data_IF_264410778763
#
_entry.id   IF_264410778763
#
_cell.length_a   1.000
_cell.length_b   1.000
_cell.length_c   1.000
_cell.angle_alpha   90.00
_cell.angle_beta   90.00
_cell.angle_gamma   90.00
#
_symmetry.space_group_name_H-M   'P 1'
#
loop_
_entity.id
_entity.type
_entity.pdbx_description
1 polymer ?
#
# COMPACT_ATOMS: atom_id res chain seq x y z
N UNK A 1 24.43 21.92 23.30
CA UNK A 1 22.86 22.27 23.66
C UNK A 1 22.20 22.89 21.84
N UNK A 2 22.95 23.49 21.10
CA UNK A 2 22.25 23.91 19.98
C UNK A 2 21.81 22.96 18.97
N UNK A 3 22.96 22.03 18.71
CA UNK A 3 22.62 20.72 17.90
C UNK A 3 21.43 19.31 18.83
N UNK A 4 21.19 19.67 19.78
CA UNK A 4 20.52 18.55 20.65
C UNK A 4 18.92 19.32 20.36
N UNK A 5 18.62 20.34 20.25
CA UNK A 5 17.41 21.21 19.83
C UNK A 5 17.23 20.77 18.41
N UNK A 6 18.35 21.21 17.90
CA UNK A 6 18.22 20.71 16.43
C UNK A 6 17.37 19.50 15.78
N UNK A 7 18.46 18.60 16.56
CA UNK A 7 17.68 17.17 16.74
C UNK A 7 16.65 16.91 16.73
N UNK A 8 16.11 17.26 17.73
CA UNK A 8 14.41 17.47 18.63
C UNK A 8 13.66 18.28 17.51
N UNK A 9 14.18 19.31 17.04
CA UNK A 9 13.11 19.71 16.16
C UNK A 9 12.78 19.18 14.88
N UNK A 10 14.27 18.42 14.38
CA UNK A 10 13.77 17.51 12.73
C UNK A 10 13.10 16.33 13.27
N UNK A 11 13.48 15.48 14.59
CA UNK A 11 12.71 14.54 14.78
C UNK A 11 10.64 14.70 14.80
N UNK A 12 10.61 15.81 15.53
CA UNK A 12 9.25 16.51 15.40
C UNK A 12 8.82 16.94 14.39
N UNK A 13 9.16 17.25 13.03
CA UNK A 13 9.18 17.62 11.79
C UNK A 13 8.98 16.39 10.77
N UNK A 14 10.11 15.10 10.68
CA UNK A 14 9.71 13.94 10.25
C UNK A 14 8.15 13.62 11.31
N UNK A 15 8.24 13.07 12.33
CA UNK A 15 7.10 12.84 13.11
C UNK A 15 5.42 13.38 12.46
N UNK A 16 5.68 14.57 12.34
CA UNK A 16 4.26 15.39 12.09
C UNK A 16 4.09 15.06 10.21
N UNK A 17 5.42 15.16 9.65
CA UNK A 17 5.26 14.72 8.10
C UNK A 17 4.60 13.48 8.00
N UNK A 18 5.33 12.00 9.15
CA UNK A 18 4.37 10.91 8.43
C UNK A 18 3.39 10.48 8.99
N UNK A 19 3.17 10.99 10.51
CA UNK A 19 1.60 11.12 10.84
C UNK A 19 0.52 11.84 10.04
N UNK A 20 0.89 13.09 9.23
CA UNK A 20 0.22 13.56 8.24
C UNK A 20 -0.39 12.48 7.11
N UNK A 21 0.83 12.63 6.64
CA UNK A 21 1.41 11.57 5.37
C UNK A 21 0.03 10.36 5.44
N UNK A 22 0.17 9.81 7.02
CA UNK A 22 -0.43 8.73 7.32
C UNK A 22 -2.38 8.90 7.11
N UNK A 23 -2.31 9.58 7.40
CA UNK A 23 -3.97 10.11 7.39
C UNK A 23 -4.27 10.36 6.33
N UNK A 24 -3.25 11.23 5.55
CA UNK A 24 -3.59 11.54 3.57
C UNK A 24 -4.02 10.01 3.22
N UNK A 25 -3.25 9.18 3.67
CA UNK A 25 -3.17 7.98 2.61
C UNK A 25 -4.58 7.02 2.99
N UNK A 26 -4.44 7.01 4.67
CA UNK A 26 -5.99 7.02 5.20
C UNK A 26 -7.37 7.19 4.20
N UNK A 27 -6.97 8.98 4.09
CA UNK A 27 -8.27 9.18 3.32
C UNK A 27 -8.37 8.85 2.08
N UNK A 28 -7.06 8.40 1.18
CA UNK A 28 -7.51 7.92 -0.25
C UNK A 28 -8.80 7.04 -0.20
N UNK A 29 -8.15 5.89 0.38
CA UNK A 29 -9.39 4.51 0.63
C UNK A 29 -10.77 5.03 0.50
N UNK A 30 -11.16 5.85 1.22
CA UNK A 30 -12.70 6.21 0.96
C UNK A 30 -13.04 7.32 0.01
N UNK A 31 -11.86 7.82 -0.35
CA UNK A 31 -12.16 8.81 -1.79
C UNK A 31 -12.14 7.62 -2.80
N UNK A 32 -11.54 7.01 -2.96
CA UNK A 32 -11.15 5.36 -4.07
C UNK A 32 -12.84 4.80 -3.88
N UNK A 33 -13.24 4.54 -2.72
CA UNK A 33 -14.89 3.95 -2.59
C UNK A 33 -15.89 4.99 -3.33
N UNK A 34 -15.91 6.03 -3.17
CA UNK A 34 -16.99 7.22 -3.80
C UNK A 34 -16.27 7.57 -5.05
N UNK A 35 -15.07 7.56 -5.73
CA UNK A 35 -14.68 7.40 -6.92
C UNK A 35 -14.96 6.27 -7.90
N UNK A 36 -14.95 5.47 -7.44
CA UNK A 36 -15.32 4.00 -7.94
C UNK A 36 -16.81 3.88 -7.83
N UNK A 37 -17.73 4.21 -6.83
CA UNK A 37 -19.33 4.08 -7.03
C UNK A 37 -19.67 5.32 -7.66
N UNK A 38 -19.09 6.31 -7.86
CA UNK A 38 -19.13 6.72 -8.97
C UNK A 38 -19.30 6.99 -10.32
N UNK A 39 -18.30 5.95 -10.74
CA UNK A 39 -18.38 5.86 -11.83
C UNK A 39 -18.76 4.39 -12.68
N UNK A 40 -19.72 3.75 -11.61
CA UNK A 40 -20.32 2.82 -11.97
C UNK A 40 -22.05 2.73 -12.10
N UNK A 41 -22.41 1.60 -12.23
CA UNK A 41 -23.94 2.03 -12.32
C UNK A 41 -24.66 2.32 -10.77
N UNK A 42 -25.96 3.23 -10.83
CA UNK A 42 -26.23 3.44 -9.38
C UNK A 42 -26.66 1.75 -8.62
N UNK A 43 -26.94 0.81 -9.11
CA UNK A 43 -27.26 -0.10 -8.78
C UNK A 43 -26.20 -0.80 -8.24
N UNK A 44 -24.70 -0.87 -8.83
CA UNK A 44 -24.17 -1.44 -8.02
C UNK A 44 -22.51 -0.62 -7.09
N UNK A 45 -23.27 0.52 -7.28
CA UNK A 45 -22.13 1.91 -6.75
C UNK A 45 -22.34 1.14 -5.00
N UNK A 46 -23.28 1.04 -4.43
CA UNK A 46 -23.40 0.70 -3.16
C UNK A 46 -21.94 -0.43 -2.90
N UNK A 47 -22.43 -1.40 -3.68
CA UNK A 47 -21.38 -2.75 -3.47
C UNK A 47 -19.98 -2.47 -3.54
N UNK A 48 -19.66 -1.47 -4.72
CA UNK A 48 -18.24 -1.29 -4.64
C UNK A 48 -17.79 -0.81 -3.49
N UNK A 49 -18.64 0.26 -2.84
CA UNK A 49 -18.32 1.72 -1.82
C UNK A 49 -18.13 0.19 -0.29
N UNK A 50 -19.07 -0.79 -0.40
CA UNK A 50 -18.50 -1.67 0.68
C UNK A 50 -17.80 -2.58 0.58
N UNK A 51 -16.69 -2.91 -0.66
CA UNK A 51 -16.51 -3.61 -1.01
C UNK A 51 -14.69 -3.27 -0.13
N UNK A 52 -14.83 -1.55 -0.96
CA UNK A 52 -13.35 -0.75 0.14
C UNK A 52 -13.33 -0.29 1.62
N UNK A 53 -14.30 -0.59 1.80
CA UNK A 53 -14.20 -0.07 3.12
C UNK A 53 -14.32 -1.45 4.22
N UNK A 54 -15.25 -2.87 3.64
CA UNK A 54 -14.43 -4.37 4.21
C UNK A 54 -12.98 -4.41 4.03
N UNK A 55 -12.61 -3.88 2.95
CA UNK A 55 -10.47 -4.01 2.98
C UNK A 55 -10.13 -3.23 3.75
N UNK A 56 -10.54 -2.45 4.36
CA UNK A 56 -10.01 -1.57 6.23
C UNK A 56 -10.01 -2.58 6.96
N UNK A 57 -11.02 -3.22 6.94
CA UNK A 57 -11.22 -4.21 8.69
C UNK A 57 -10.66 -5.38 7.90
N UNK A 58 -10.58 -6.28 7.11
CA UNK A 58 -9.91 -7.14 6.51
C UNK A 58 -8.59 -7.11 6.40
N UNK A 59 -8.03 -6.06 6.01
CA UNK A 59 -6.55 -5.90 5.95
C UNK A 59 -5.79 -5.42 7.12
N UNK A 60 -6.94 -5.00 7.55
CA UNK A 60 -6.08 -4.50 8.83
C UNK A 60 -6.28 -5.33 10.33
N UNK A 61 -7.21 -6.87 9.71
CA UNK A 61 -6.92 -7.94 10.96
C UNK A 61 -5.70 -8.32 10.65
N UNK A 62 -5.72 -8.79 9.12
CA UNK A 62 -4.84 -9.64 8.31
C UNK A 62 -3.19 -8.94 9.12
N UNK A 63 -3.21 -8.03 8.83
CA UNK A 63 -1.50 -7.05 9.24
C UNK A 63 -1.48 -7.07 10.19
N UNK A 64 -2.31 -7.02 11.17
CA UNK A 64 -1.96 -7.44 12.70
C UNK A 64 -1.65 -8.70 12.91
N UNK A 65 -2.40 -9.83 12.81
CA UNK A 65 -2.23 -10.92 12.73
C UNK A 65 -0.85 -11.69 12.02
N UNK A 66 -0.54 -11.12 11.64
CA UNK A 66 1.25 -11.81 10.74
C UNK A 66 1.09 -10.55 9.70
N UNK A 67 0.71 -10.11 8.81
CA UNK A 67 0.81 -9.75 7.60
C UNK A 67 2.21 -8.51 7.74
N UNK A 68 2.16 -7.56 8.58
CA UNK A 68 3.39 -6.96 9.23
C UNK A 68 4.67 -7.42 9.29
N UNK A 69 4.10 -8.75 10.19
CA UNK A 69 5.28 -9.71 10.12
C UNK A 69 6.21 -10.31 9.03
N UNK A 70 5.47 -10.47 7.97
CA UNK A 70 5.52 -11.54 6.60
C UNK A 70 6.45 -10.21 6.01
N UNK A 71 5.81 -9.03 5.86
CA UNK A 71 6.22 -7.93 5.53
C UNK A 71 7.86 -7.58 6.22
N UNK A 72 7.54 -7.16 7.40
CA UNK A 72 8.68 -6.11 7.84
C UNK A 72 9.78 -7.19 8.81
N UNK A 73 9.39 -8.55 9.17
CA UNK A 73 9.97 -9.74 10.12
C UNK A 73 11.52 -10.16 9.44
N UNK A 74 12.22 -10.21 10.14
CA UNK A 74 13.64 -11.13 9.76
C UNK A 74 13.68 -11.66 8.64
N UNK A 75 14.02 -11.44 7.51
CA UNK A 75 14.29 -11.84 6.36
C UNK A 75 14.48 -13.67 6.25
N UNK A 76 13.55 -14.17 5.59
CA UNK A 76 13.69 -15.52 5.22
C UNK A 76 13.70 -16.11 3.90
N UNK A 77 14.99 -16.41 3.49
CA UNK A 77 15.70 -16.67 2.02
C UNK A 77 15.34 -15.68 1.15
N UNK A 78 14.83 -14.37 1.61
CA UNK A 78 14.63 -13.44 0.28
C UNK A 78 13.60 -12.75 0.21
N UNK A 79 12.83 -14.26 -0.01
CA UNK A 79 11.17 -13.79 -0.01
C UNK A 79 9.97 -13.87 0.75
N UNK A 80 10.52 -13.97 2.17
CA UNK A 80 9.37 -13.55 3.20
C UNK A 80 9.95 -13.23 4.47
N UNK A 81 9.25 -12.67 4.91
CA UNK A 81 9.70 -12.07 6.67
C UNK A 81 9.13 -13.15 7.92
N UNK A 82 10.01 -13.29 8.87
CA UNK A 82 9.55 -14.31 10.02
C UNK A 82 8.06 -13.82 10.89
N UNK A 83 7.28 -14.99 10.27
CA UNK A 83 5.86 -14.60 10.49
C UNK A 83 5.68 -14.02 12.17
N UNK A 84 6.12 -14.83 12.83
CA UNK A 84 5.99 -14.50 14.60
C UNK A 84 6.40 -13.30 15.19
N UNK A 85 7.35 -12.32 14.21
CA UNK A 85 8.39 -11.79 14.84
C UNK A 85 8.01 -10.62 15.71
N UNK A 86 7.02 -10.00 15.03
CA UNK A 86 5.71 -8.74 15.21
C UNK A 86 4.21 -9.09 15.42
N UNK A 87 3.95 -10.74 15.80
CA UNK A 87 2.38 -11.28 15.61
C UNK A 87 2.02 -10.56 16.89
N UNK A 88 0.64 -9.81 16.63
CA UNK A 88 -0.55 -9.39 17.28
C UNK A 88 0.25 -8.28 18.15
N UNK A 89 1.03 -7.68 17.70
CA UNK A 89 1.98 -6.62 17.87
C UNK A 89 3.09 -6.93 18.67
N UNK A 90 3.15 -7.91 18.94
CA UNK A 90 4.16 -8.61 19.24
C UNK A 90 5.59 -7.39 19.30
N UNK A 91 6.88 -7.27 20.18
CA UNK A 91 8.02 -6.56 19.60
C UNK A 91 7.39 -4.97 19.04
N UNK A 92 6.45 -4.87 19.06
CA UNK A 92 5.94 -3.40 18.08
C UNK A 92 5.96 -2.02 19.68
N UNK A 93 7.25 -1.78 19.74
CA UNK A 93 7.51 -0.57 20.45
C UNK A 93 7.42 0.65 19.74
N UNK A 94 6.63 1.66 21.01
CA UNK A 94 6.59 3.21 20.54
C UNK A 94 8.19 3.60 20.23
N UNK A 95 9.10 2.95 20.61
CA UNK A 95 10.32 3.65 20.57
C UNK A 95 11.25 3.36 18.70
N UNK A 96 12.22 3.62 18.98
CA UNK A 96 12.64 4.37 17.15
C UNK A 96 13.61 2.86 16.62
N UNK A 97 12.68 2.12 15.84
CA UNK A 97 13.43 1.04 15.46
C UNK A 97 14.56 1.21 14.23
N UNK A 98 15.90 1.25 14.40
CA UNK A 98 16.89 2.08 13.73
C UNK A 98 16.63 1.40 12.12
N UNK A 99 16.35 -0.07 11.83
CA UNK A 99 16.04 -1.00 11.15
C UNK A 99 15.50 -0.48 9.92
N UNK A 100 14.12 -0.04 10.94
CA UNK A 100 12.57 0.42 9.48
C UNK A 100 12.60 1.66 9.74
N UNK A 101 12.76 2.34 10.90
CA UNK A 101 12.60 3.94 10.69
C UNK A 101 13.84 4.68 11.85
N UNK A 102 14.50 5.34 11.42
CA UNK A 102 15.20 6.11 12.17
C UNK A 102 14.89 7.60 12.79
N UNK A 103 13.49 7.89 12.50
CA UNK A 103 13.39 8.94 12.95
C UNK A 103 11.93 9.63 13.18
N UNK A 104 11.10 8.05 13.25
CA UNK A 104 9.55 8.30 13.71
C UNK A 104 9.65 6.77 14.74
N UNK A 105 8.62 6.46 15.96
CA UNK A 105 8.27 5.64 16.29
C UNK A 105 7.85 4.10 15.36
N UNK A 106 8.18 2.66 15.79
CA UNK A 106 8.01 2.28 15.30
C UNK A 106 6.17 1.68 14.84
N UNK A 107 5.66 2.30 15.87
CA UNK A 107 3.99 1.95 15.77
C UNK A 107 3.71 3.03 15.03
N UNK A 108 4.05 4.29 14.37
CA UNK A 108 3.74 5.15 13.75
C UNK A 108 4.32 4.41 11.94
N UNK A 109 5.46 3.79 12.24
CA UNK A 109 5.86 3.19 10.77
C UNK A 109 5.02 2.06 10.55
N UNK A 110 4.44 1.09 11.73
CA UNK A 110 3.03 -0.05 11.46
C UNK A 110 2.20 0.86 10.81
N UNK A 111 1.57 1.86 11.39
CA UNK A 111 0.06 2.53 11.03
C UNK A 111 0.50 2.70 9.48
N UNK A 112 1.44 3.79 8.88
CA UNK A 112 1.89 4.50 8.03
C UNK A 112 2.17 2.83 6.83
N UNK A 113 2.49 1.90 6.76
CA UNK A 113 2.53 1.06 5.87
C UNK A 113 1.17 0.06 5.65
N UNK A 114 0.30 -0.10 7.20
CA UNK A 114 -0.91 -0.50 6.64
C UNK A 114 -1.75 0.23 5.82
N UNK A 115 -1.66 1.75 5.53
CA UNK A 115 -2.09 2.28 4.86
C UNK A 115 -2.01 2.37 3.49
N UNK A 116 -1.27 1.86 3.28
CA UNK A 116 -0.51 1.27 2.18
C UNK A 116 -1.02 -0.35 1.47
N UNK A 117 -0.78 -1.26 2.72
CA UNK A 117 -1.85 -2.59 2.41
C UNK A 117 -3.25 -2.41 2.32
N UNK A 118 -3.47 -1.47 2.87
CA UNK A 118 -5.47 -1.40 3.12
C UNK A 118 -5.91 -0.92 1.55
N UNK A 119 -5.18 0.31 0.81
CA UNK A 119 -5.53 0.90 -0.16
C UNK A 119 -4.97 0.04 -1.26
N UNK A 120 -4.48 -1.02 -1.44
CA UNK A 120 -3.19 -1.94 -2.47
C UNK A 120 -4.46 -2.65 -3.88
N UNK A 121 -5.29 -3.48 -2.62
CA UNK A 121 -6.68 -4.27 -3.76
C UNK A 121 -7.74 -3.33 -4.00
N UNK A 122 -8.07 -2.44 -3.21
CA UNK A 122 -9.37 -1.61 -3.69
C UNK A 122 -8.96 -0.95 -4.93
N UNK A 123 -8.07 -0.83 -5.18
CA UNK A 123 -7.30 -0.27 -6.51
C UNK A 123 -8.13 -0.99 -7.66
N UNK A 124 -8.17 -2.22 -7.72
CA UNK A 124 -8.79 -2.79 -8.47
C UNK A 124 -10.42 -3.54 -8.41
N UNK A 125 -10.58 -2.84 -7.77
CA UNK A 125 -11.94 -3.03 -7.18
C UNK A 125 -13.38 -2.85 -8.72
N UNK A 126 -12.66 -1.85 -8.98
CA UNK A 126 -13.21 -1.42 -10.50
C UNK A 126 -13.16 -2.93 -11.42
N UNK A 127 -11.91 -3.57 -11.95
CA UNK A 127 -11.94 -4.32 -12.43
C UNK A 127 -12.87 -5.59 -12.23
N UNK A 128 -13.13 -5.48 -10.71
CA UNK A 128 -13.80 -6.84 -10.50
C UNK A 128 -15.45 -6.62 -10.04
N UNK A 129 -16.00 -5.39 -10.32
CA UNK A 129 -16.97 -4.76 -10.14
C UNK A 129 -18.36 -5.51 -11.45
N UNK A 130 -19.33 -5.78 -10.78
CA UNK A 130 -20.23 -6.51 -10.98
C UNK A 130 -20.23 -8.00 -11.76
N UNK A 131 -18.65 -8.04 -11.25
CA UNK A 131 -18.32 -9.42 -11.43
C UNK A 131 -18.42 -10.40 -10.49
N UNK A 132 -17.85 -9.93 -9.10
CA UNK A 132 -17.46 -10.82 -7.95
C UNK A 132 -18.34 -10.57 -7.06
N UNK A 133 -18.81 -11.30 -6.56
CA UNK A 133 -20.27 -11.44 -5.11
C UNK A 133 -19.16 -10.83 -3.87
N UNK A 134 -19.69 -10.14 -3.15
CA UNK A 134 -18.87 -9.18 -1.82
C UNK A 134 -18.26 -10.57 -1.15
N UNK A 135 -18.67 -11.63 -0.96
CA UNK A 135 -17.98 -12.51 -0.33
C UNK A 135 -16.81 -13.32 -0.84
N UNK A 136 -16.87 -13.76 -2.15
CA UNK A 136 -15.97 -14.22 -3.04
C UNK A 136 -14.75 -12.87 -3.12
N UNK A 137 -15.32 -11.95 -3.18
CA UNK A 137 -13.89 -10.38 -3.31
C UNK A 137 -13.20 -10.79 -1.91
N UNK A 138 -14.61 -11.03 -0.19
CA UNK A 138 -13.12 -10.88 0.69
C UNK A 138 -12.20 -12.20 0.50
N UNK A 139 -12.29 -13.34 -0.35
CA UNK A 139 -11.76 -14.51 -0.21
C UNK A 139 -10.62 -14.18 -0.64
N UNK A 140 -10.95 -13.63 -2.21
CA UNK A 140 -9.78 -13.45 -3.02
C UNK A 140 -8.83 -12.17 -2.65
N UNK A 141 -9.79 -11.23 -1.66
CA UNK A 141 -8.85 -10.27 -1.29
C UNK A 141 -7.72 -11.13 0.31
N UNK A 142 -8.19 -12.02 1.13
CA UNK A 142 -7.14 -12.64 2.10
C UNK A 142 -6.32 -13.18 1.02
N UNK A 143 -6.86 -13.96 0.34
CA UNK A 143 -5.76 -14.60 -0.47
C UNK A 143 -4.78 -13.93 -1.59
N UNK A 144 -5.11 -12.71 -2.14
CA UNK A 144 -4.29 -12.12 -2.89
C UNK A 144 -3.55 -11.46 -1.61
N UNK A 145 -3.89 -11.04 -0.56
CA UNK A 145 -2.92 -10.34 0.38
C UNK A 145 -1.84 -10.91 0.98
N UNK A 146 -1.86 -12.32 0.92
CA UNK A 146 -0.81 -13.70 1.48
C UNK A 146 0.02 -14.00 0.62
N UNK A 147 -0.23 -13.91 -0.73
CA UNK A 147 0.53 -14.81 -1.87
C UNK A 147 0.78 -13.88 -2.78
N UNK A 148 0.43 -12.27 -2.89
CA UNK A 148 0.77 -11.28 -3.58
C UNK A 148 1.60 -10.25 -2.61
N UNK A 149 0.47 -8.76 -1.92
CA UNK A 149 0.83 -8.38 -1.39
C UNK A 149 2.34 -8.61 -0.69
N UNK A 150 2.16 -9.29 0.32
CA UNK A 150 2.63 -9.61 1.67
C UNK A 150 4.39 -10.31 0.87
N UNK A 151 5.01 -11.00 -0.23
CA UNK A 151 5.68 -11.10 -0.58
C UNK A 151 6.38 -10.07 -1.65
N UNK A 152 5.51 -9.59 -2.15
CA UNK A 152 6.28 -8.31 -3.37
C UNK A 152 6.17 -7.72 -2.35
N UNK A 153 6.00 -7.02 -1.56
CA UNK A 153 5.89 -6.29 0.02
C UNK A 153 7.49 -6.49 0.43
N UNK A 154 7.74 -7.59 1.06
CA UNK A 154 8.80 -8.42 1.72
C UNK A 154 10.29 -7.89 0.68
N UNK A 155 9.88 -8.26 -1.02
CA UNK A 155 11.16 -8.30 -1.63
C UNK A 155 11.48 -7.08 -1.78
N UNK A 156 10.35 -5.72 -1.50
CA UNK A 156 11.16 -4.75 -1.88
C UNK A 156 11.46 -4.02 -0.51
N UNK A 157 10.61 -3.63 0.07
CA UNK A 157 10.73 -3.33 1.28
C UNK A 157 10.89 -3.61 2.74
N UNK A 158 11.23 -4.62 2.56
CA UNK A 158 11.49 -5.77 3.82
C UNK A 158 12.43 -6.35 4.05
N UNK A 159 13.85 -6.18 2.90
CA UNK A 159 15.07 -7.06 2.68
C UNK A 159 15.01 -7.79 2.33
N UNK A 160 14.11 -7.98 1.65
CA UNK A 160 14.10 -9.28 0.43
C UNK A 160 15.22 -9.04 -0.82
N UNK A 161 14.82 -10.19 -2.06
CA UNK A 161 15.70 -10.31 -2.77
C UNK A 161 15.70 -9.27 -3.79
N UNK A 162 15.05 -8.07 -3.96
CA UNK A 162 15.02 -7.18 -5.19
C UNK A 162 15.76 -5.77 -3.94
N UNK A 163 15.45 -5.79 -3.27
CA UNK A 163 15.98 -4.30 -1.89
C UNK A 163 17.61 -5.24 -2.28
N UNK A 164 17.90 -6.36 -1.69
CA UNK A 164 19.35 -6.54 -1.87
C UNK A 164 20.06 -6.09 -3.22
N UNK A 165 19.22 -6.34 -3.90
CA UNK A 165 19.62 -6.26 -5.50
C UNK A 165 19.96 -4.47 -5.90
N UNK A 166 19.24 -3.46 -4.91
CA UNK A 166 19.34 -2.42 -5.43
C UNK A 166 18.07 -1.49 -5.90
N UNK A 167 17.36 -2.81 -5.73
CA UNK A 167 15.87 -1.78 -6.84
C UNK A 167 15.18 -0.91 -5.36
N UNK A 168 14.48 -0.28 -6.23
CA UNK A 168 14.35 1.02 -5.15
C UNK A 168 12.51 1.66 -5.63
N UNK A 169 11.72 1.34 -4.31
CA UNK A 169 10.33 1.83 -5.21
C UNK A 169 9.90 2.86 -3.91
N UNK A 170 9.95 4.25 -4.33
CA UNK A 170 10.07 5.40 -2.99
C UNK A 170 8.44 5.39 -2.45
N UNK A 171 7.34 5.13 -3.41
CA UNK A 171 6.03 5.40 -3.77
C UNK A 171 5.17 4.81 -3.60
N UNK A 172 5.21 3.35 -3.69
CA UNK A 172 4.78 1.70 -4.06
C UNK A 172 4.58 1.53 -5.84
N UNK A 173 5.26 2.17 -6.59
CA UNK A 173 5.04 2.21 -7.87
C UNK A 173 4.75 0.82 -8.61
N UNK A 174 5.74 0.04 -7.59
CA UNK A 174 5.83 -1.66 -7.95
C UNK A 174 4.44 -2.16 -7.32
N UNK A 175 5.18 -2.03 -5.75
CA UNK A 175 3.99 -2.85 -4.59
C UNK A 175 2.88 -2.50 -4.77
N UNK A 176 2.49 -1.89 -4.69
CA UNK A 176 0.99 -0.95 -4.56
C UNK A 176 -0.09 -1.33 -6.15
N UNK A 177 1.14 -0.15 -7.31
CA UNK A 177 0.35 0.47 -8.09
C UNK A 177 0.79 -0.84 -9.73
N UNK A 178 1.68 -1.70 -9.57
CA UNK A 178 2.00 -2.48 -10.72
C UNK A 178 1.13 -3.65 -10.22
N UNK A 179 1.49 -4.24 -8.56
CA UNK A 179 0.65 -5.06 -8.28
C UNK A 179 -0.49 -5.49 -8.78
N UNK A 180 -1.46 -4.38 -8.34
CA UNK A 180 -2.72 -4.18 -8.32
C UNK A 180 -3.45 -4.36 -9.52
N UNK A 181 -2.40 -3.38 -10.42
CA UNK A 181 -3.10 -3.44 -12.55
C UNK A 181 -2.72 -4.56 -12.97
N UNK A 182 -1.77 -5.37 -12.55
CA UNK A 182 -1.51 -7.24 -13.12
C UNK A 182 -2.60 -7.49 -12.91
N UNK A 183 -3.15 -7.57 -11.42
CA UNK A 183 -3.92 -8.65 -10.76
C UNK A 183 -5.60 -8.28 -11.40
N UNK A 184 -5.55 -6.96 -11.45
CA UNK A 184 -6.99 -6.20 -12.13
C UNK A 184 -7.14 -6.78 -13.29
N UNK A 185 -5.72 -6.94 -14.32
CA UNK A 185 -5.84 -7.47 -16.02
C UNK A 185 -5.96 -9.04 -16.09
N UNK A 186 -4.78 -9.74 -15.03
CA UNK A 186 -5.41 -11.23 -14.63
C UNK A 186 -7.31 -11.32 -14.58
N UNK A 187 -7.68 -10.74 -13.31
CA UNK A 187 -8.89 -10.89 -13.14
C UNK A 187 -10.14 -10.78 -14.35
N UNK A 188 -9.43 -9.17 -14.82
CA UNK A 188 -10.47 -9.32 -16.29
C UNK A 188 -10.18 -10.47 -16.91
N UNK A 189 -9.34 -10.80 -17.67
CA UNK A 189 -9.32 -12.22 -18.38
C UNK A 189 -9.59 -13.08 -17.74
N UNK A 190 -9.68 -13.40 -16.76
CA UNK A 190 -10.12 -14.80 -16.15
C UNK A 190 -11.95 -14.85 -15.88
N UNK A 191 -12.67 -13.45 -15.59
CA UNK A 191 -13.93 -13.82 -15.11
C UNK A 191 -14.58 -13.41 -16.50
N UNK A 192 -13.68 -13.03 -17.38
CA UNK A 192 -14.62 -12.38 -18.93
C UNK A 192 -15.65 -11.12 -18.95
N UNK A 193 -15.84 -11.07 -19.78
CA UNK A 193 -16.85 -10.10 -20.18
C UNK A 193 -18.30 -9.60 -18.71
N UNK A 194 -18.30 -8.47 -18.91
CA UNK A 194 -19.62 -8.29 -17.87
C UNK A 194 -20.77 -8.73 -18.40
N UNK A 195 -21.72 -9.22 -17.71
CA UNK A 195 -22.74 -9.65 -18.27
C UNK A 195 -23.97 -8.98 -19.01
N UNK A 196 -23.90 -7.41 -18.51
CA UNK A 196 -24.52 -6.26 -18.80
C UNK A 196 -23.50 -5.56 -20.09
N UNK A 197 -23.86 -5.21 -20.78
CA UNK A 197 -23.03 -5.08 -21.94
C UNK A 197 -23.37 -2.84 -21.73
N UNK A 198 -22.42 -2.94 -21.28
CA UNK A 198 -21.86 -1.38 -21.08
C UNK A 198 -21.00 -0.91 -21.99
N UNK A 199 -21.35 0.03 -23.00
CA UNK A 199 -20.40 0.29 -23.85
C UNK A 199 -19.06 1.16 -24.19
N UNK A 200 -19.12 1.49 -22.79
CA UNK A 200 -17.64 2.43 -21.98
C UNK A 200 -16.77 1.50 -21.08
N UNK A 201 -15.82 1.90 -21.99
CA UNK A 201 -14.51 0.82 -21.64
C UNK A 201 -13.91 1.54 -20.04
N UNK A 202 -14.56 2.15 -19.59
CA UNK A 202 -14.17 3.12 -18.09
C UNK A 202 -13.11 2.71 -17.35
N UNK A 203 -12.86 1.25 -17.18
CA UNK A 203 -12.69 0.65 -16.18
C UNK A 203 -10.54 0.14 -16.74
N UNK A 204 -10.81 -0.18 -17.91
CA UNK A 204 -9.36 0.39 -18.69
C UNK A 204 -8.80 1.72 -18.69
N UNK A 205 -9.47 3.01 -18.64
CA UNK A 205 -9.10 3.93 -18.61
C UNK A 205 -8.78 4.27 -17.22
N UNK A 206 -9.46 4.41 -16.14
CA UNK A 206 -9.12 4.47 -14.94
C UNK A 206 -7.84 4.16 -14.44
N UNK A 207 -7.69 2.45 -14.80
CA UNK A 207 -6.20 1.93 -14.47
C UNK A 207 -4.79 2.46 -15.21
N UNK A 208 -6.02 3.01 -16.57
CA UNK A 208 -4.36 3.56 -17.22
C UNK A 208 -3.97 5.09 -16.40
N UNK A 209 -5.40 5.94 -16.11
CA UNK A 209 -5.41 7.14 -15.58
C UNK A 209 -4.46 6.92 -14.12
N UNK A 210 -4.52 6.16 -13.54
CA UNK A 210 -4.06 6.37 -11.75
C UNK A 210 -2.46 5.36 -12.13
N UNK A 211 -2.03 4.85 -13.19
CA UNK A 211 -1.10 4.20 -13.78
C UNK A 211 0.05 5.60 -14.07
N UNK A 212 -0.71 6.52 -15.01
CA UNK A 212 -0.14 7.64 -15.17
C UNK A 212 0.04 8.96 -14.20
N UNK A 213 -0.82 9.11 -12.53
CA UNK A 213 -0.54 9.70 -11.61
C UNK A 213 0.61 9.15 -10.86
N UNK A 214 0.46 7.91 -10.87
CA UNK A 214 1.84 6.93 -10.07
C UNK A 214 3.44 7.90 -10.94
N UNK A 215 2.95 7.21 -11.72
CA UNK A 215 4.67 7.72 -12.56
C UNK A 215 4.62 9.37 -12.43
N UNK A 216 3.81 10.13 -12.81
CA UNK A 216 3.76 11.30 -12.38
C UNK A 216 4.45 11.66 -11.29
N UNK A 217 3.72 11.43 -9.94
CA UNK A 217 3.91 11.66 -8.42
C UNK A 217 5.69 11.05 -8.50
N UNK A 218 5.86 10.09 -9.21
CA UNK A 218 7.18 9.38 -9.15
C UNK A 218 8.42 10.10 -9.87
N UNK A 219 8.20 10.90 -10.69
CA UNK A 219 8.77 11.57 -11.50
C UNK A 219 9.13 13.09 -10.77
N UNK A 220 7.91 13.40 -10.27
CA UNK A 220 7.83 14.74 -9.43
C UNK A 220 9.40 14.86 -8.47
N UNK A 221 9.09 13.14 -7.31
CA UNK A 221 9.58 13.23 -6.55
C UNK A 221 11.01 13.22 -6.65
N UNK A 222 11.73 12.44 -8.17
CA UNK A 222 12.89 12.08 -8.37
C UNK A 222 13.54 13.33 -9.20
N UNK A 223 12.89 14.41 -9.43
CA UNK A 223 13.49 15.78 -10.24
C UNK A 223 13.66 16.60 -8.90
N UNK A 224 12.81 16.51 -8.11
CA UNK A 224 13.23 17.17 -6.68
C UNK A 224 14.57 16.61 -5.62
N UNK A 225 14.83 15.48 -6.40
CA UNK A 225 16.24 14.81 -5.62
C UNK A 225 17.68 15.77 -6.32
N UNK A 226 17.48 16.21 -7.59
CA UNK A 226 18.78 16.01 -8.46
C UNK A 226 19.15 18.28 -8.05
N UNK A 227 17.99 18.42 -7.46
CA UNK A 227 18.36 20.13 -6.94
C UNK A 227 18.21 19.98 -5.46
N UNK A 228 17.97 19.28 -4.71
CA UNK A 228 18.42 19.76 -2.91
C UNK A 228 19.84 18.73 -2.49
N UNK A 229 19.63 20.00 -1.55
CA UNK A 229 20.63 19.52 -0.68
C UNK A 229 20.91 17.96 -0.25
N UNK A 230 21.72 17.04 -0.15
CA UNK A 230 22.47 15.84 -0.09
C UNK A 230 21.90 15.28 1.70
N UNK A 231 20.43 15.80 2.06
CA UNK A 231 20.02 15.55 3.72
C UNK A 231 18.98 14.39 3.62
N UNK A 232 18.52 13.89 2.47
CA UNK A 232 17.24 13.20 2.27
C UNK A 232 17.45 12.17 2.49
N UNK A 233 18.93 11.42 2.77
CA UNK A 233 19.34 9.73 2.41
C UNK A 233 19.17 9.40 4.17
N UNK A 234 18.33 10.11 5.29
CA UNK A 234 17.99 9.91 6.20
C UNK A 234 16.19 9.51 6.02
N UNK A 235 15.41 9.91 5.25
CA UNK A 235 14.35 9.29 5.11
C UNK A 235 14.33 8.18 3.58
N UNK A 236 15.15 6.94 4.30
CA UNK A 236 14.97 5.49 4.10
C UNK A 236 13.68 5.20 5.27
N UNK A 237 12.26 5.44 4.31
CA UNK A 237 11.64 4.23 4.70
C UNK A 237 11.46 3.35 3.75
N UNK A 238 12.61 2.57 3.73
CA UNK A 238 12.80 1.36 3.17
C UNK A 238 11.63 0.42 4.06
#
# INVERSE_FOLDING_TARGET
MLTHILNLNASLGNLTFVFLSTILVFLMTPGLAFFYGGLDRKKNSLTIMLKVFIAIGVVGLLWIFGGFSLVFGKDIGGVIGNPMQFFAFHNLLFDINRTYSTSVPFILFFLYQLMFAIITLPLMTGATAGRLTVGGWIKFLIIWMILVYFPVAHWIWGGGFLQKLGFVDFAGGTVIHISSAFSGLAAILYLGKRIEHDKENWAVISAIGMSLISILFCRIKCNNKSNGPSNFSTLNVN
#
